data_IF_565167736782
#
_entry.id   IF_565167736782
#
_cell.length_a   1.000
_cell.length_b   1.000
_cell.length_c   1.000
_cell.angle_alpha   90.00
_cell.angle_beta   90.00
_cell.angle_gamma   90.00
#
_symmetry.space_group_name_H-M   'P 1'
#
loop_
_entity.id
_entity.type
_entity.pdbx_description
1 polymer ?
#
# COMPACT_ATOMS: atom_id res chain seq x y z
N UNK A 1 -20.51 13.33 -11.77
CA UNK A 1 -19.00 12.56 -10.97
C UNK A 1 -18.57 13.38 -12.40
N UNK A 2 -17.36 13.36 -12.82
CA UNK A 2 -16.33 13.79 -14.13
C UNK A 2 -15.97 12.59 -14.75
N UNK A 3 -15.55 12.56 -15.88
CA UNK A 3 -15.25 11.63 -16.91
C UNK A 3 -13.80 10.99 -16.34
N UNK A 4 -13.00 11.84 -15.42
CA UNK A 4 -11.60 12.12 -14.90
C UNK A 4 -11.93 11.50 -13.53
N UNK A 5 -12.55 11.39 -12.56
CA UNK A 5 -13.34 10.87 -11.24
C UNK A 5 -13.70 9.56 -11.53
N UNK A 6 -14.47 8.92 -12.75
CA UNK A 6 -14.51 7.76 -13.07
C UNK A 6 -13.95 6.75 -13.16
N UNK A 7 -12.72 7.24 -14.23
CA UNK A 7 -11.37 6.75 -14.72
C UNK A 7 -10.26 6.79 -13.38
N UNK A 8 -10.20 7.90 -12.62
CA UNK A 8 -9.21 7.08 -11.54
C UNK A 8 -9.77 6.31 -10.58
N UNK A 9 -10.89 6.46 -10.15
CA UNK A 9 -11.91 5.42 -9.49
C UNK A 9 -11.95 3.99 -9.66
N UNK A 10 -11.86 3.58 -11.67
CA UNK A 10 -12.04 2.53 -12.18
C UNK A 10 -10.77 1.92 -11.68
N UNK A 11 -9.55 2.72 -11.93
CA UNK A 11 -8.26 2.16 -12.02
C UNK A 11 -7.70 2.03 -10.24
N UNK A 12 -8.19 2.96 -9.69
CA UNK A 12 -7.80 2.74 -8.07
C UNK A 12 -8.43 1.19 -7.77
N UNK A 13 -9.90 1.05 -8.25
CA UNK A 13 -10.21 -0.39 -8.25
C UNK A 13 -9.63 -1.88 -8.55
N UNK A 14 -8.64 -1.24 -10.10
CA UNK A 14 -7.84 -2.39 -10.27
C UNK A 14 -6.78 -2.65 -9.78
N UNK A 15 -6.02 -1.52 -8.96
CA UNK A 15 -4.76 -1.52 -8.11
C UNK A 15 -5.51 -2.07 -6.71
N UNK A 16 -6.39 -2.30 -6.23
CA UNK A 16 -6.97 -2.72 -4.50
C UNK A 16 -7.00 -4.36 -5.02
N UNK A 17 -7.47 -4.51 -6.50
CA UNK A 17 -7.81 -6.04 -7.03
C UNK A 17 -6.43 -6.68 -7.08
N UNK A 18 -5.66 -5.51 -7.81
CA UNK A 18 -4.10 -6.68 -8.11
C UNK A 18 -3.33 -7.11 -6.51
N UNK A 19 -3.60 -5.67 -5.40
CA UNK A 19 -2.92 -5.78 -4.10
C UNK A 19 -3.74 -7.26 -3.50
N UNK A 20 -4.88 -7.04 -4.00
CA UNK A 20 -5.82 -8.67 -3.17
C UNK A 20 -4.40 -9.87 -3.89
N UNK A 21 -4.98 -10.07 -4.81
CA UNK A 21 -3.95 -10.89 -5.42
C UNK A 21 -2.49 -11.19 -4.59
N UNK A 22 -1.74 -9.95 -3.96
CA UNK A 22 -0.28 -10.13 -3.41
C UNK A 22 -0.93 -10.63 -2.31
N UNK A 23 -2.15 -9.94 -1.69
CA UNK A 23 -1.90 -10.49 -0.35
C UNK A 23 -2.61 -12.00 -0.02
N UNK A 24 -3.22 -12.55 -0.97
CA UNK A 24 -3.26 -14.52 -1.36
C UNK A 24 -2.13 -14.67 -1.79
N UNK A 25 -1.01 -14.29 -2.42
CA UNK A 25 0.19 -14.77 -2.16
C UNK A 25 1.29 -14.73 -0.82
N UNK A 26 0.84 -14.05 -0.26
CA UNK A 26 1.34 -13.79 0.99
C UNK A 26 2.32 -13.29 0.85
N UNK A 27 2.52 -11.94 -0.08
CA UNK A 27 3.54 -10.77 -0.65
C UNK A 27 3.60 -9.56 0.06
N UNK A 28 2.76 -9.52 1.26
CA UNK A 28 2.19 -7.99 1.90
C UNK A 28 2.59 -7.78 2.59
N UNK A 29 3.07 -7.04 3.61
CA UNK A 29 3.15 -6.70 4.59
C UNK A 29 2.19 -5.81 5.28
N UNK A 30 1.19 -5.63 6.23
CA UNK A 30 0.05 -5.09 6.92
C UNK A 30 0.47 -4.87 7.94
N UNK A 31 0.46 -2.98 8.10
CA UNK A 31 -0.06 -2.06 9.22
C UNK A 31 1.28 -1.23 9.14
N UNK A 32 1.51 -0.38 9.50
CA UNK A 32 2.94 0.70 9.65
C UNK A 32 3.91 -0.15 10.54
N UNK A 33 3.58 -0.35 11.67
CA UNK A 33 4.78 -1.06 12.72
C UNK A 33 5.67 -2.09 11.93
N UNK A 34 5.23 -3.13 11.37
CA UNK A 34 5.79 -4.30 10.58
C UNK A 34 6.30 -3.53 9.25
N UNK A 35 5.28 -2.61 9.01
CA UNK A 35 6.45 -1.96 7.38
C UNK A 35 7.49 -1.17 7.91
N UNK A 36 7.36 -1.19 8.96
CA UNK A 36 9.27 0.04 9.52
C UNK A 36 9.93 -0.65 10.16
N UNK A 37 9.05 -1.95 10.06
CA UNK A 37 10.49 -3.08 11.14
C UNK A 37 10.96 -3.89 9.97
N UNK A 38 10.37 -4.31 8.82
CA UNK A 38 10.73 -4.48 7.85
C UNK A 38 11.97 -3.64 7.23
N UNK A 39 11.70 -2.67 6.61
CA UNK A 39 12.71 -1.38 6.39
C UNK A 39 13.82 -1.53 7.49
N UNK A 40 13.38 -1.64 8.52
CA UNK A 40 14.77 -1.41 9.21
C UNK A 40 15.90 -2.51 9.39
N UNK A 41 14.85 -3.84 9.19
CA UNK A 41 15.79 -5.15 8.76
C UNK A 41 16.25 -4.94 7.85
N UNK A 42 15.99 -4.74 6.58
CA UNK A 42 16.15 -4.60 5.05
C UNK A 42 16.27 -5.88 4.72
N UNK A 43 17.02 -6.18 3.90
CA UNK A 43 16.93 -7.96 3.10
C UNK A 43 16.25 -7.88 1.90
N UNK A 44 15.82 -9.09 1.62
CA UNK A 44 15.19 -9.45 0.52
C UNK A 44 13.50 -9.30 0.80
N UNK A 45 13.32 -9.40 2.14
CA UNK A 45 11.62 -9.17 2.40
C UNK A 45 11.33 -7.45 2.86
N UNK A 46 12.57 -6.83 2.46
CA UNK A 46 12.24 -5.32 2.73
C UNK A 46 10.88 -4.71 1.90
N UNK A 47 10.17 -4.04 2.01
CA UNK A 47 9.24 -3.36 1.70
C UNK A 47 9.92 -3.06 0.20
N UNK A 48 8.95 -2.86 -0.83
CA UNK A 48 9.92 -2.21 -2.10
C UNK A 48 9.08 -0.81 -2.76
N UNK A 49 7.49 -1.41 -2.55
CA UNK A 49 6.17 -0.01 -2.46
C UNK A 49 5.58 0.02 -1.33
N UNK A 50 4.78 0.82 -0.55
CA UNK A 50 4.56 1.39 0.55
C UNK A 50 2.69 1.92 -0.42
N UNK A 51 1.87 1.36 0.10
CA UNK A 51 0.79 2.04 -0.07
C UNK A 51 0.05 2.65 1.07
N UNK A 52 -0.88 3.87 1.06
CA UNK A 52 -1.24 4.61 2.21
C UNK A 52 -2.58 5.23 1.94
N UNK A 53 -3.22 4.40 2.84
CA UNK A 53 -4.44 4.89 2.95
C UNK A 53 -5.04 6.40 2.72
N UNK A 54 -5.77 6.97 2.38
CA UNK A 54 -6.54 8.68 2.36
C UNK A 54 -6.43 8.90 3.90
N UNK A 55 -7.12 8.14 4.96
CA UNK A 55 -7.58 8.35 6.35
C UNK A 55 -6.56 8.14 7.14
N UNK A 56 -4.91 7.94 6.68
CA UNK A 56 -4.37 7.47 7.87
C UNK A 56 -4.19 8.88 8.39
N UNK A 57 -3.40 8.73 10.06
CA UNK A 57 -3.61 9.79 10.80
C UNK A 57 -2.14 11.14 10.14
N UNK A 58 -2.14 11.99 10.94
CA UNK A 58 -1.01 13.10 10.47
C UNK A 58 0.02 12.31 11.16
N UNK A 59 0.20 12.18 12.18
CA UNK A 59 1.06 11.16 12.65
C UNK A 59 1.88 9.67 12.07
N UNK A 60 1.05 9.24 11.59
CA UNK A 60 1.19 8.41 10.82
C UNK A 60 1.75 8.76 9.49
N UNK A 61 1.28 9.42 8.51
CA UNK A 61 1.30 9.88 7.82
C UNK A 61 3.08 10.54 7.87
N UNK A 62 3.22 11.44 8.57
CA UNK A 62 4.19 11.58 8.62
C UNK A 62 5.59 10.84 9.13
N UNK A 63 5.30 9.64 9.75
CA UNK A 63 6.01 9.11 10.05
C UNK A 63 6.60 7.40 8.78
N UNK A 64 5.33 7.26 8.17
CA UNK A 64 5.32 6.49 6.80
C UNK A 64 6.75 7.33 5.73
N UNK A 65 6.25 8.73 5.74
CA UNK A 65 6.78 9.62 4.67
C UNK A 65 8.66 10.17 5.05
N UNK A 66 8.67 9.98 5.99
CA UNK A 66 10.17 10.09 7.03
C UNK A 66 10.97 8.91 6.94
N UNK A 67 10.32 7.34 7.44
CA UNK A 67 10.76 6.66 7.25
C UNK A 67 11.24 6.04 5.70
N UNK A 68 9.95 6.20 4.61
CA UNK A 68 10.24 6.12 3.73
C UNK A 68 11.39 6.70 2.84
N UNK A 69 11.52 7.77 3.43
CA UNK A 69 12.59 8.62 2.67
C UNK A 69 13.99 8.24 3.00
N UNK A 70 14.29 7.88 4.06
CA UNK A 70 15.07 7.82 4.71
C UNK A 70 15.48 6.55 3.72
N UNK A 71 14.63 5.14 3.92
CA UNK A 71 14.96 3.91 3.49
C UNK A 71 14.88 4.10 1.87
N UNK A 72 14.92 5.06 1.43
CA UNK A 72 14.19 5.37 -0.17
C UNK A 72 13.42 4.10 -0.61
N UNK A 73 11.81 3.94 0.12
CA UNK A 73 11.33 3.18 -0.25
C UNK A 73 10.17 4.30 -1.11
N UNK A 74 9.33 4.12 -2.04
CA UNK A 74 8.55 4.71 -3.05
C UNK A 74 6.90 4.61 -2.40
N UNK A 75 6.37 5.59 -2.33
CA UNK A 75 5.35 5.51 -1.82
C UNK A 75 4.02 6.08 -2.19
N UNK A 76 2.78 5.19 -2.46
CA UNK A 76 1.37 5.88 -3.15
C UNK A 76 0.31 6.02 -1.81
N UNK A 77 0.25 7.19 -1.75
CA UNK A 77 -1.32 8.01 -1.32
C UNK A 77 -2.41 7.33 -1.78
N UNK A 78 -3.38 6.54 -1.54
CA UNK A 78 -4.43 6.08 -2.02
C UNK A 78 -5.69 7.28 -1.98
N UNK A 79 -6.67 6.48 -2.56
CA UNK A 79 -7.87 8.00 -2.26
C UNK A 79 -9.17 7.18 -1.44
N UNK A 80 -8.86 5.65 -1.54
CA UNK A 80 -9.80 5.04 -0.33
C UNK A 80 -9.51 5.18 0.95
N UNK A 81 -10.05 5.09 1.67
CA UNK A 81 -9.48 4.95 2.98
C UNK A 81 -9.32 3.34 3.61
N UNK A 82 -8.87 3.74 4.99
CA UNK A 82 -8.03 2.65 5.59
C UNK A 82 -9.18 1.15 5.37
N UNK A 83 -10.55 1.39 5.67
CA UNK A 83 -11.59 0.25 5.88
C UNK A 83 -11.76 -0.35 4.35
N UNK A 84 -11.78 0.41 3.69
CA UNK A 84 -11.94 -0.01 1.65
C UNK A 84 -10.38 -0.90 1.46
N UNK A 85 -9.42 -0.16 1.74
CA UNK A 85 -8.32 -1.08 1.92
C UNK A 85 -8.30 -2.47 2.68
N UNK A 86 -8.40 -2.36 3.58
CA UNK A 86 -8.50 -3.32 4.24
C UNK A 86 -9.51 -4.58 4.07
N UNK A 87 -10.86 -4.32 3.37
CA UNK A 87 -12.27 -4.79 2.86
C UNK A 87 -11.35 -5.48 1.37
N UNK A 88 -10.69 -5.07 0.64
CA UNK A 88 -10.20 -5.41 -0.78
C UNK A 88 -9.13 -6.29 -0.22
N UNK A 89 -8.40 -6.73 1.40
CA UNK A 89 -7.12 -7.66 0.96
C UNK A 89 -7.80 -8.46 1.91
N UNK A 90 -8.89 -8.25 2.40
CA UNK A 90 -9.62 -9.64 3.02
C UNK A 90 -9.25 -9.52 4.73
N UNK A 91 -9.32 -8.12 4.93
CA UNK A 91 -8.63 -8.01 6.12
C UNK A 91 -10.45 -7.27 6.62
N UNK A 92 -10.74 -7.62 8.42
CA UNK A 92 -11.63 -7.42 9.04
C UNK A 92 -11.31 -5.32 10.06
N UNK A 93 -10.24 -5.26 10.15
CA UNK A 93 -9.82 -4.17 10.87
C UNK A 93 -8.94 -2.95 9.51
N UNK A 94 -9.64 -1.73 9.75
CA UNK A 94 -9.10 -0.80 9.17
C UNK A 94 -7.36 -1.09 9.13
N UNK A 95 -6.74 -0.58 7.76
CA UNK A 95 -4.99 -0.98 7.27
C UNK A 95 -4.62 0.31 7.10
N UNK A 96 -4.07 1.37 7.62
CA UNK A 96 -3.38 3.07 7.29
C UNK A 96 -2.36 2.44 5.97
N UNK A 97 -1.78 1.53 6.47
CA UNK A 97 -0.68 1.26 5.24
C UNK A 97 -0.53 -0.45 4.58
N UNK A 98 -0.13 -0.59 3.41
CA UNK A 98 -0.02 -2.21 3.17
C UNK A 98 1.58 -2.09 2.27
N UNK A 99 2.33 -3.15 2.18
CA UNK A 99 3.76 -2.42 1.34
C UNK A 99 3.66 -4.20 0.41
N UNK A 100 4.86 -4.01 -0.29
CA UNK A 100 4.49 -5.09 -1.29
C UNK A 100 6.45 -5.38 -1.07
N UNK A 101 6.33 -6.79 -0.98
CA UNK A 101 8.09 -7.24 -0.72
C UNK A 101 8.39 -7.89 -1.79
N UNK A 102 8.03 -8.36 -2.60
CA UNK A 102 8.25 -9.32 -3.76
C UNK A 102 7.93 -8.19 -5.35
N UNK A 103 9.07 -8.50 -5.86
CA UNK A 103 9.43 -7.78 -6.79
C UNK A 103 8.60 -7.60 -8.27
N UNK A 104 8.23 -9.29 -8.57
CA UNK A 104 7.17 -9.68 -9.62
C UNK A 104 6.07 -9.22 -9.60
N UNK A 105 5.25 -8.96 -7.81
CA UNK A 105 4.11 -8.55 -7.43
C UNK A 105 4.17 -7.29 -7.92
N UNK A 106 5.28 -6.39 -7.35
CA UNK A 106 5.57 -5.22 -7.17
C UNK A 106 5.27 -4.30 -9.08
N UNK A 107 5.75 -5.11 -10.11
CA UNK A 107 5.88 -4.86 -11.38
C UNK A 107 4.18 -5.18 -11.83
N UNK A 108 3.45 -6.09 -11.51
CA UNK A 108 2.45 -6.70 -12.02
C UNK A 108 1.42 -5.11 -11.42
N UNK A 109 1.41 -4.63 -10.26
CA UNK A 109 0.37 -3.73 -9.72
C UNK A 109 1.21 -2.28 -10.07
N UNK A 110 2.50 -2.15 -10.53
CA UNK A 110 3.04 -0.77 -11.19
C UNK A 110 1.81 -0.68 -11.97
N UNK A 111 1.74 -1.47 -13.05
CA UNK A 111 0.45 -1.17 -14.25
C UNK A 111 -0.82 -0.39 -14.03
N UNK A 112 -1.36 -0.48 -13.08
CA UNK A 112 -1.98 0.89 -12.29
C UNK A 112 -2.09 2.12 -11.30
N UNK A 113 -0.79 2.19 -11.21
CA UNK A 113 -0.28 3.05 -10.54
C UNK A 113 -0.61 4.68 -11.32
#
# INVERSE_FOLDING_TARGET
>A
MSELEKNAKAGEQRLLGALGLCARARKLIFGVPMICDAMKKGGKDAPLIIFEASDSSENTHKKIADKSAYYKVRTVRLNCDGATLASALGKTSSLAAVAITDIQMCRMVEKYI
#
